data_IF_573049905693
#
_entry.id   IF_573049905693
#
_cell.length_a   1.000
_cell.length_b   1.000
_cell.length_c   1.000
_cell.angle_alpha   90.00
_cell.angle_beta   90.00
_cell.angle_gamma   90.00
#
_symmetry.space_group_name_H-M   'P 1'
#
loop_
_entity.id
_entity.type
_entity.pdbx_description
1 polymer ?
#
# COMPACT_ATOMS: atom_id res chain seq x y z
N UNK A 1 -3.67 -13.04 7.83
CA UNK A 1 -3.75 -12.21 7.95
C UNK A 1 -4.03 -10.82 7.19
N UNK A 2 -5.40 -9.96 7.72
CA UNK A 2 -5.88 -8.91 6.95
C UNK A 2 -5.62 -7.56 7.20
N UNK A 3 -4.74 -6.99 6.19
CA UNK A 3 -4.52 -5.58 6.49
C UNK A 3 -5.19 -4.82 5.91
N UNK A 4 -5.69 -3.69 6.85
CA UNK A 4 -6.32 -2.52 6.14
C UNK A 4 -5.78 -1.63 5.97
N UNK A 5 -5.51 -0.93 4.79
CA UNK A 5 -4.89 0.10 4.70
C UNK A 5 -6.02 1.29 4.17
N UNK A 6 -6.86 2.19 5.15
CA UNK A 6 -8.04 3.20 4.53
C UNK A 6 -7.30 4.49 4.68
N UNK A 7 -7.30 5.63 3.91
CA UNK A 7 -6.88 6.76 4.15
C UNK A 7 -7.89 7.41 4.99
N UNK A 8 -8.01 8.05 6.18
CA UNK A 8 -9.02 8.38 7.05
C UNK A 8 -8.69 10.35 6.80
N UNK A 9 -8.89 10.98 5.75
CA UNK A 9 -9.33 12.22 5.34
C UNK A 9 -11.16 12.51 5.46
N UNK A 10 -11.32 13.17 6.78
CA UNK A 10 -12.70 13.73 6.87
C UNK A 10 -13.71 14.01 5.54
N UNK A 11 -13.17 14.09 4.70
CA UNK A 11 -14.18 14.76 3.57
C UNK A 11 -13.83 14.51 2.01
N UNK A 12 -12.97 13.45 2.17
CA UNK A 12 -12.32 12.67 0.58
C UNK A 12 -13.73 11.61 0.49
N UNK A 13 -14.25 11.09 -0.58
CA UNK A 13 -14.89 9.78 -0.64
C UNK A 13 -14.23 8.64 -0.49
N UNK A 14 -14.91 7.80 -0.14
CA UNK A 14 -14.38 6.91 1.17
C UNK A 14 -14.37 5.46 -0.32
N UNK A 15 -13.28 5.80 -1.38
CA UNK A 15 -12.87 4.98 -2.49
C UNK A 15 -11.36 4.38 -2.69
N UNK A 16 -11.00 4.55 -1.61
CA UNK A 16 -8.97 4.67 -1.23
C UNK A 16 -8.97 3.59 -0.34
N UNK A 17 -9.81 2.14 -0.41
CA UNK A 17 -9.42 1.19 0.82
C UNK A 17 -9.30 -0.27 -0.64
N UNK A 18 -8.07 -0.46 -0.49
CA UNK A 18 -7.39 -1.62 -0.79
C UNK A 18 -7.55 -2.84 0.38
N UNK A 19 -7.36 -3.54 0.68
CA UNK A 19 -7.79 -4.89 1.64
C UNK A 19 -6.61 -6.07 0.98
N UNK A 20 -5.26 -6.82 1.58
CA UNK A 20 -4.39 -7.42 1.61
C UNK A 20 -4.79 -8.39 2.33
N UNK A 21 -5.07 -9.60 1.90
CA UNK A 21 -5.45 -11.12 2.56
C UNK A 21 -4.31 -11.89 2.44
N UNK A 22 -3.32 -11.87 3.23
CA UNK A 22 -2.25 -13.23 3.11
C UNK A 22 -3.00 -14.46 3.54
N UNK A 23 -2.36 -15.42 2.72
CA UNK A 23 -3.33 -16.95 3.37
C UNK A 23 -2.83 -17.14 4.05
N UNK A 24 -3.35 -17.91 4.86
CA UNK A 24 -2.98 -18.55 6.71
C UNK A 24 -2.08 -19.48 6.60
N UNK A 25 -1.80 -20.22 5.77
CA UNK A 25 -0.87 -21.30 5.59
C UNK A 25 0.42 -21.48 6.02
N UNK A 26 0.69 -19.56 6.01
CA UNK A 26 2.47 -19.82 6.31
C UNK A 26 1.98 -18.08 7.52
N UNK A 27 2.43 -18.41 8.62
CA UNK A 27 3.03 -17.92 9.67
C UNK A 27 4.04 -16.03 9.30
N UNK A 28 3.48 -15.30 9.21
CA UNK A 28 4.11 -13.86 9.06
C UNK A 28 4.45 -13.11 10.06
N UNK A 29 5.49 -11.97 10.18
CA UNK A 29 5.38 -11.50 11.16
C UNK A 29 5.88 -10.03 10.56
N UNK A 30 4.92 -8.94 10.80
CA UNK A 30 5.32 -7.97 10.16
C UNK A 30 6.41 -7.39 10.38
N UNK A 31 7.83 -6.68 9.35
CA UNK A 31 8.79 -6.25 10.56
C UNK A 31 9.05 -4.70 9.78
N UNK A 32 8.12 -4.38 9.06
CA UNK A 32 8.08 -2.84 8.87
C UNK A 32 7.37 -2.66 8.31
N UNK A 33 6.81 -1.33 7.84
CA UNK A 33 6.21 -0.03 7.33
C UNK A 33 7.04 1.23 6.87
N UNK A 34 7.04 1.36 5.80
CA UNK A 34 6.96 2.60 4.93
C UNK A 34 6.13 2.79 3.85
N UNK A 35 6.04 4.72 4.14
CA UNK A 35 4.96 4.85 3.16
C UNK A 35 5.97 5.75 2.31
N UNK A 36 5.82 5.73 1.04
CA UNK A 36 6.36 6.76 -0.42
C UNK A 36 5.22 7.90 -0.88
N UNK A 37 5.16 8.64 0.20
CA UNK A 37 3.62 9.24 -0.50
C UNK A 37 2.22 8.54 0.09
N UNK A 38 1.18 9.50 0.18
CA UNK A 38 -0.37 9.47 0.79
C UNK A 38 -0.76 8.03 -0.33
N UNK A 39 -0.21 7.74 -1.10
CA UNK A 39 -0.69 6.52 -2.04
C UNK A 39 0.31 5.45 -2.53
N UNK A 40 1.45 5.37 -1.65
CA UNK A 40 2.07 4.14 -2.23
C UNK A 40 2.54 3.74 -0.58
N UNK A 41 2.07 2.72 -0.33
CA UNK A 41 2.59 1.86 0.74
C UNK A 41 3.85 0.84 0.82
N UNK A 42 4.77 0.25 1.65
CA UNK A 42 5.14 -0.62 1.62
C UNK A 42 5.11 -1.66 2.93
N UNK A 43 5.04 -2.60 3.10
CA UNK A 43 4.86 -3.57 4.10
C UNK A 43 6.09 -4.36 4.25
N UNK A 44 6.97 -4.98 4.97
CA UNK A 44 7.58 -6.18 4.72
C UNK A 44 7.03 -6.85 6.23
N UNK A 45 7.61 -8.18 5.35
CA UNK A 45 7.11 -9.51 6.30
C UNK A 45 8.61 -10.49 6.42
N UNK A 46 8.25 -11.10 7.79
CA UNK A 46 9.46 -11.78 7.64
C UNK A 46 8.47 -13.37 7.88
N UNK A 47 8.97 -14.31 7.08
CA UNK A 47 8.12 -16.10 6.73
C UNK A 47 8.75 -17.11 7.58
N UNK A 48 8.11 -17.99 7.85
CA UNK A 48 8.92 -18.68 9.18
C UNK A 48 10.17 -19.49 8.25
N UNK A 49 10.11 -20.05 6.89
CA UNK A 49 11.80 -19.87 6.81
C UNK A 49 12.85 -19.00 6.80
N UNK A 50 12.16 -17.67 7.22
CA UNK A 50 13.35 -16.38 7.45
C UNK A 50 12.93 -15.94 6.58
N UNK A 51 13.01 -15.78 5.37
CA UNK A 51 12.64 -15.13 4.05
C UNK A 51 12.12 -13.46 4.46
N UNK A 52 12.63 -12.72 4.10
CA UNK A 52 11.50 -11.00 4.19
C UNK A 52 11.23 -10.89 2.68
N UNK A 53 9.74 -10.83 3.00
CA UNK A 53 8.82 -10.78 2.03
C UNK A 53 8.50 -8.97 2.05
N UNK A 54 8.63 -8.47 1.02
CA UNK A 54 7.80 -7.27 0.91
C UNK A 54 6.57 -6.96 -0.24
N UNK A 55 5.51 -6.26 0.37
CA UNK A 55 4.36 -5.87 -0.28
C UNK A 55 4.29 -4.70 -0.30
N UNK A 56 3.99 -4.19 -1.93
CA UNK A 56 3.92 -2.23 -1.98
C UNK A 56 1.90 -2.58 -2.57
N UNK A 57 2.14 -1.52 -1.65
CA UNK A 57 0.15 -1.33 -2.40
C UNK A 57 0.34 0.22 -2.74
N UNK A 58 -0.03 0.28 -4.09
CA UNK A 58 0.20 1.66 -4.90
C UNK A 58 -1.20 2.08 -5.79
N UNK A 59 -1.78 3.06 -4.90
CA UNK A 59 -3.20 3.69 -5.63
C UNK A 59 -2.86 4.84 -6.74
N UNK A 60 -3.54 4.43 -7.83
CA UNK A 60 -3.29 5.05 -9.21
C UNK A 60 -4.05 6.18 -8.67
N UNK A 61 -3.89 7.91 -8.71
CA UNK A 61 -4.63 9.01 -8.72
C UNK A 61 -5.96 8.99 -9.59
N UNK A 62 -6.75 9.60 -8.81
CA UNK A 62 -8.09 9.73 -9.23
C UNK A 62 -8.20 10.14 -10.77
N UNK A 63 -9.17 9.69 -11.65
CA UNK A 63 -8.70 9.62 -12.74
C UNK A 63 -8.75 11.39 -13.59
N UNK A 64 -9.91 12.00 -12.66
CA UNK A 64 -9.90 13.41 -13.01
C UNK A 64 -8.89 14.57 -11.98
N UNK A 65 -7.56 13.89 -11.63
CA UNK A 65 -6.74 14.69 -11.25
C UNK A 65 -5.50 15.11 -12.32
N UNK A 66 -5.42 16.16 -11.68
CA UNK A 66 -4.30 16.92 -12.78
C UNK A 66 -3.52 16.22 -13.16
N UNK A 67 -2.83 16.50 -14.44
CA UNK A 67 -1.66 15.82 -15.24
C UNK A 67 -0.47 15.33 -14.63
N UNK A 68 -0.40 16.78 -13.97
CA UNK A 68 0.99 16.92 -12.80
C UNK A 68 0.81 16.14 -11.71
N UNK A 69 -0.38 15.91 -11.31
CA UNK A 69 -0.31 15.15 -10.03
C UNK A 69 -0.12 13.51 -10.60
N UNK A 70 -1.10 13.58 -11.65
CA UNK A 70 -0.49 12.03 -12.61
C UNK A 70 0.72 11.66 -12.44
N UNK A 71 2.06 12.60 -12.99
CA UNK A 71 3.13 12.49 -13.91
C UNK A 71 3.96 12.61 -12.28
N UNK A 72 3.81 13.25 -11.46
CA UNK A 72 4.80 13.05 -10.37
C UNK A 72 4.55 11.96 -10.20
N UNK A 73 3.11 11.16 -9.45
CA UNK A 73 3.14 9.71 -9.34
C UNK A 73 3.70 8.64 -9.76
N UNK A 74 3.75 8.76 -10.94
CA UNK A 74 4.21 8.06 -12.16
C UNK A 74 5.97 7.57 -11.85
N UNK A 75 6.47 9.04 -11.88
CA UNK A 75 7.87 9.45 -11.37
C UNK A 75 8.43 8.69 -10.14
N UNK A 76 7.32 8.80 -9.28
CA UNK A 76 7.35 8.43 -7.99
C UNK A 76 7.22 6.56 -7.45
N UNK A 77 7.28 6.13 -9.07
CA UNK A 77 7.00 5.07 -9.04
C UNK A 77 8.57 4.32 -9.90
N UNK A 78 9.21 4.62 -10.82
CA UNK A 78 10.16 4.41 -11.08
C UNK A 78 11.39 3.91 -10.32
#
# INVERSE_FOLDING_TARGET
MLLYSGHEEENVPHNQTAALILSKEARYTPIGWEFHGSRISKTSFKTEEGVTMSVIQCYPPIYDSNDDIKDQFYERLQ
#
